data_IF_268444738776
#
_entry.id   IF_268444738776
#
_cell.length_a   1.000
_cell.length_b   1.000
_cell.length_c   1.000
_cell.angle_alpha   90.00
_cell.angle_beta   90.00
_cell.angle_gamma   90.00
#
_symmetry.space_group_name_H-M   'P 1'
#
loop_
_entity.id
_entity.type
_entity.pdbx_description
1 polymer ?
#
# COMPACT_ATOMS: atom_id res chain seq x y z
N UNK A 1 16.68 -1.76 1.84
CA UNK A 1 16.24 -2.61 2.95
C UNK A 1 15.35 -3.40 3.00
N UNK A 2 14.85 -4.61 3.06
CA UNK A 2 13.42 -4.88 3.31
C UNK A 2 13.25 -5.27 4.67
N UNK A 3 12.37 -5.41 5.48
CA UNK A 3 11.91 -5.18 6.60
C UNK A 3 10.58 -6.02 6.57
N UNK A 4 10.63 -7.33 7.07
CA UNK A 4 9.68 -8.21 7.21
C UNK A 4 8.55 -7.71 8.53
N UNK A 5 7.42 -8.05 8.41
CA UNK A 5 6.51 -7.62 9.18
C UNK A 5 6.76 -6.64 10.37
N UNK A 6 6.82 -5.18 9.52
CA UNK A 6 8.03 -3.95 10.16
C UNK A 6 7.33 -3.71 11.41
N UNK A 7 6.24 -4.28 11.66
CA UNK A 7 5.02 -3.41 12.45
C UNK A 7 4.67 -1.70 12.69
N UNK A 8 5.52 -1.46 14.29
CA UNK A 8 6.09 -0.17 14.40
C UNK A 8 7.32 0.13 14.95
N UNK A 9 8.05 -0.74 14.35
CA UNK A 9 9.32 -1.04 14.42
C UNK A 9 10.13 0.62 14.52
N UNK A 10 11.04 0.58 15.36
CA UNK A 10 11.82 2.17 16.05
C UNK A 10 12.86 1.74 14.75
N UNK A 11 13.22 0.75 14.09
CA UNK A 11 14.34 0.44 13.43
C UNK A 11 14.09 1.08 11.98
N UNK A 12 12.78 0.73 11.36
CA UNK A 12 12.10 1.49 10.38
C UNK A 12 12.76 3.03 10.25
N UNK A 13 12.68 3.48 11.48
CA UNK A 13 12.86 5.05 11.58
C UNK A 13 14.57 5.80 11.46
N UNK A 14 14.92 4.92 12.28
CA UNK A 14 16.50 4.45 12.52
C UNK A 14 16.94 3.90 11.16
N UNK A 15 16.61 3.22 10.29
CA UNK A 15 17.21 2.67 9.28
C UNK A 15 17.48 3.90 8.04
N UNK A 16 16.52 4.69 8.05
CA UNK A 16 16.07 5.78 7.59
C UNK A 16 16.66 7.00 7.83
N UNK A 17 16.73 7.19 8.99
CA UNK A 17 17.55 8.15 9.55
C UNK A 17 19.05 7.75 9.25
N UNK A 18 19.17 6.73 8.77
CA UNK A 18 21.38 6.54 8.41
C UNK A 18 21.20 6.62 7.25
N UNK A 19 20.43 7.01 6.31
CA UNK A 19 19.75 7.20 4.66
C UNK A 19 19.95 5.95 4.14
N UNK A 20 19.57 4.82 4.77
CA UNK A 20 18.86 3.70 3.93
C UNK A 20 17.65 4.25 3.48
N UNK A 21 17.44 3.38 1.63
CA UNK A 21 15.92 3.10 0.81
C UNK A 21 15.56 1.93 1.88
N UNK A 22 14.41 2.21 2.88
CA UNK A 22 13.90 0.99 3.44
C UNK A 22 12.50 0.56 2.85
N UNK A 23 12.30 -0.76 2.79
CA UNK A 23 11.04 -1.05 2.20
C UNK A 23 10.70 -1.98 3.66
N UNK A 24 9.05 -1.77 4.26
CA UNK A 24 8.48 -2.00 5.06
C UNK A 24 7.60 -2.66 4.47
N UNK A 25 7.43 -4.36 4.68
CA UNK A 25 6.07 -5.26 4.83
C UNK A 25 5.27 -5.25 6.04
N UNK A 26 4.28 -4.71 6.39
CA UNK A 26 3.48 -5.40 6.92
C UNK A 26 1.88 -5.46 6.88
N UNK A 27 1.20 -6.56 7.69
CA UNK A 27 0.06 -6.95 7.36
C UNK A 27 -1.12 -6.42 8.43
N UNK A 28 -0.69 -5.31 9.03
CA UNK A 28 -1.57 -4.36 9.93
C UNK A 28 -1.95 -3.13 8.94
N UNK A 29 -3.09 -2.58 8.63
CA UNK A 29 -2.91 -1.37 8.27
C UNK A 29 -2.82 -0.34 9.18
N UNK A 30 -3.56 -0.53 10.12
CA UNK A 30 -3.83 0.40 11.10
C UNK A 30 -2.35 0.67 11.63
N UNK A 31 -1.32 -0.36 11.74
CA UNK A 31 -0.10 -0.13 12.40
C UNK A 31 1.06 0.64 11.26
N UNK A 32 0.82 0.99 10.01
CA UNK A 32 1.22 1.23 9.62
C UNK A 32 0.94 3.01 9.57
N UNK A 33 -0.78 3.22 9.19
CA UNK A 33 -1.01 4.57 9.68
C UNK A 33 -0.63 4.81 11.00
N UNK A 34 -0.79 4.26 11.69
CA UNK A 34 -0.01 4.50 13.24
C UNK A 34 1.47 5.73 13.26
N UNK A 35 2.26 4.08 12.59
CA UNK A 35 3.18 4.45 11.98
C UNK A 35 3.86 6.10 11.30
N UNK A 36 3.09 6.15 10.42
CA UNK A 36 3.57 7.64 9.79
C UNK A 36 2.52 8.70 10.52
N UNK A 37 1.60 8.60 10.68
CA UNK A 37 1.32 9.92 12.28
C UNK A 37 1.85 9.95 13.36
N UNK A 38 2.57 9.19 13.61
CA UNK A 38 3.60 8.96 14.84
C UNK A 38 5.09 10.00 14.48
N UNK A 39 5.14 9.55 12.89
CA UNK A 39 6.51 10.19 12.57
C UNK A 39 6.51 11.38 12.21
N UNK A 40 5.31 12.01 12.06
CA UNK A 40 4.62 13.39 11.11
C UNK A 40 4.93 13.24 9.72
N UNK A 41 5.04 11.79 9.15
CA UNK A 41 5.07 12.20 7.73
C UNK A 41 3.63 12.06 7.20
N UNK A 42 4.03 12.51 6.36
CA UNK A 42 2.60 12.53 5.03
C UNK A 42 2.44 11.48 4.03
N UNK A 43 1.76 10.50 3.67
CA UNK A 43 1.86 9.52 2.85
C UNK A 43 1.29 9.88 1.85
N UNK A 44 2.07 9.59 0.50
CA UNK A 44 1.26 9.34 -0.77
C UNK A 44 0.85 7.70 -0.49
N UNK A 45 -0.74 7.42 -0.57
CA UNK A 45 -1.13 5.98 -0.95
C UNK A 45 -1.72 5.55 -1.74
N UNK A 46 -1.52 4.17 -2.34
CA UNK A 46 -1.96 3.87 -3.34
C UNK A 46 -2.68 2.60 -3.56
N UNK A 47 -3.24 1.91 -3.85
CA UNK A 47 -3.51 0.36 -4.11
C UNK A 47 -2.96 -0.36 -5.35
N UNK A 48 -2.37 -1.61 -4.95
CA UNK A 48 -1.54 -2.19 -6.04
C UNK A 48 -2.09 -3.75 -5.36
N UNK A 49 -3.28 -4.40 -6.69
CA UNK A 49 -3.90 -5.63 -5.92
C UNK A 49 -4.41 -5.68 -4.91
N UNK A 50 -4.07 -6.79 -4.06
CA UNK A 50 -4.32 -7.24 -2.72
C UNK A 50 -3.79 -5.68 -1.90
N UNK A 51 -2.77 -5.23 -1.91
CA UNK A 51 -1.89 -4.27 -1.11
C UNK A 51 -2.19 -3.42 -1.10
N UNK A 52 -2.03 -2.49 -0.27
CA UNK A 52 -1.62 -0.73 0.08
C UNK A 52 -0.47 -0.07 0.04
N UNK A 53 -0.07 0.53 -0.77
CA UNK A 53 1.52 1.35 -0.65
C UNK A 53 1.61 2.53 0.08
N UNK A 54 2.03 2.66 0.88
CA UNK A 54 2.71 3.90 1.53
C UNK A 54 3.99 4.09 1.19
N UNK A 55 4.07 6.02 0.79
CA UNK A 55 5.18 6.46 0.42
C UNK A 55 5.12 7.65 0.71
N UNK A 56 6.65 8.09 1.14
CA UNK A 56 6.70 9.75 1.74
C UNK A 56 8.24 9.88 1.37
N UNK A 57 8.83 10.89 0.64
CA UNK A 57 10.28 11.40 0.09
C UNK A 57 10.85 10.11 0.05
N UNK A 58 11.77 9.75 0.82
CA UNK A 58 12.88 8.78 0.70
C UNK A 58 12.26 7.00 1.20
N UNK A 59 10.65 7.51 1.72
CA UNK A 59 10.31 6.04 2.63
C UNK A 59 9.61 5.43 1.93
N UNK A 60 9.64 4.37 1.48
CA UNK A 60 8.49 3.21 0.63
C UNK A 60 8.25 1.93 1.99
N UNK A 61 6.61 2.39 2.38
CA UNK A 61 6.33 0.72 2.78
C UNK A 61 4.87 0.31 2.06
N UNK A 62 5.10 -1.04 2.16
CA UNK A 62 3.88 -1.61 1.80
C UNK A 62 3.52 -2.57 2.72
N UNK A 63 1.88 -1.96 2.77
CA UNK A 63 0.55 -2.74 3.88
C UNK A 63 0.17 -3.79 2.85
N UNK A 64 0.42 -4.84 3.37
CA UNK A 64 -0.91 -6.51 3.11
C UNK A 64 -1.78 -6.06 4.24
N UNK A 65 -2.98 -6.03 3.97
CA UNK A 65 -3.66 -6.82 3.33
C UNK A 65 -5.35 -6.29 3.10
N UNK A 66 -5.96 -4.88 1.99
CA UNK A 66 -7.01 -5.09 1.80
C UNK A 66 -8.00 -5.96 2.10
N UNK A 67 -9.16 -6.03 2.94
CA UNK A 67 -10.24 -6.53 2.97
C UNK A 67 -11.11 -5.91 2.16
N UNK A 68 -11.06 -5.35 1.14
CA UNK A 68 -11.89 -5.28 -0.28
C UNK A 68 -11.38 -6.12 -1.33
N UNK A 69 -11.50 -7.55 -1.09
CA UNK A 69 -11.48 -7.89 -2.85
C UNK A 69 -12.61 -7.92 -3.30
N UNK A 70 -13.19 -6.81 -3.78
CA UNK A 70 -14.16 -6.32 -4.57
C UNK A 70 -13.66 -6.42 -6.01
N UNK A 71 -13.59 -7.68 -6.89
CA UNK A 71 -12.68 -8.08 -8.17
C UNK A 71 -13.44 -6.31 -8.75
N UNK A 72 -12.79 -5.94 -10.01
CA UNK A 72 -13.18 -4.99 -10.42
C UNK A 72 -14.26 -4.86 -11.12
N UNK A 73 -15.68 -4.85 -11.17
CA UNK A 73 -17.07 -5.26 -11.98
C UNK A 73 -16.74 -4.68 -13.26
N UNK A 74 -16.44 -5.68 -14.46
CA UNK A 74 -15.84 -5.53 -15.17
C UNK A 74 -17.51 -5.64 -15.92
N UNK A 75 -17.98 -4.07 -16.65
CA UNK A 75 -19.43 -4.06 -17.16
C UNK A 75 -19.44 -4.92 -18.11
N UNK A 76 -20.91 -5.78 -18.15
CA UNK A 76 -21.08 -6.59 -19.05
C UNK A 76 -21.05 -5.91 -20.31
N UNK A 77 -20.22 -6.18 -21.40
CA UNK A 77 -20.10 -5.98 -22.76
C UNK A 77 -21.78 -5.86 -23.09
N UNK A 78 -22.04 -4.62 -23.72
CA UNK A 78 -23.19 -4.36 -24.68
C UNK A 78 -23.22 -5.06 -25.80
N UNK A 79 -23.86 -5.91 -25.57
CA UNK A 79 -24.58 -6.91 -26.54
C UNK A 79 -25.32 -5.99 -28.15
N UNK A 80 -24.34 -5.76 -29.07
CA UNK A 80 -24.52 -4.87 -29.88
C UNK A 80 -25.52 -5.58 -30.78
N UNK A 81 -26.92 -5.33 -30.76
CA UNK A 81 -27.63 -5.88 -31.71
C UNK A 81 -27.68 -5.33 -33.41
N UNK A 82 -26.37 -6.44 -33.68
CA UNK A 82 -26.62 -6.35 -35.28
C UNK A 82 -27.69 -7.01 -36.14
N UNK A 83 -29.28 -6.12 -36.10
CA UNK A 83 -29.81 -6.11 -37.19
C UNK A 83 -29.12 -6.43 -38.39
N UNK A 84 -29.44 -7.73 -39.52
CA UNK A 84 -28.75 -8.05 -40.53
C UNK A 84 -30.58 -8.46 -41.38
N UNK A 85 -30.73 -8.28 -41.99
CA UNK A 85 -31.84 -8.27 -43.11
C UNK A 85 -32.21 -9.68 -43.36
#
# INVERSE_FOLDING_TARGET
MLVPLCGKSLDLAWLAGQGFNVLGVELSEKAVEAFFAEQQLEAEVSQAGAFRVYRSGAWRFVAAISSSLAPPMSRPARASTTARL
#
